data_IF_965910117161
#
_entry.id   IF_965910117161
#
_cell.length_a   1.000
_cell.length_b   1.000
_cell.length_c   1.000
_cell.angle_alpha   90.00
_cell.angle_beta   90.00
_cell.angle_gamma   90.00
#
_symmetry.space_group_name_H-M   'P 1'
#
loop_
_entity.id
_entity.type
_entity.pdbx_description
1 polymer ?
#
# COMPACT_ATOMS: atom_id res chain seq x y z
N UNK A 1 -50.41 -41.00 -2.97
CA UNK A 1 -50.23 -40.39 -4.09
C UNK A 1 -48.91 -39.79 -4.26
N UNK A 2 -47.71 -40.04 -5.19
CA UNK A 2 -46.35 -39.19 -5.84
C UNK A 2 -45.16 -39.44 -4.55
N UNK A 3 -44.75 -40.61 -5.18
CA UNK A 3 -43.17 -40.97 -5.59
C UNK A 3 -42.50 -39.14 -5.67
N UNK A 4 -40.98 -39.28 -4.96
CA UNK A 4 -40.04 -38.81 -6.04
C UNK A 4 -38.76 -38.90 -5.10
N UNK A 5 -37.52 -40.10 -5.12
CA UNK A 5 -37.01 -40.16 -6.47
C UNK A 5 -35.38 -39.04 -6.01
N UNK A 6 -34.54 -39.58 -4.89
CA UNK A 6 -33.21 -40.06 -5.26
C UNK A 6 -32.66 -38.54 -6.06
N UNK A 7 -31.51 -37.60 -5.33
CA UNK A 7 -30.31 -37.32 -6.24
C UNK A 7 -29.12 -37.40 -5.11
N UNK A 8 -28.23 -37.89 -4.90
CA UNK A 8 -27.38 -38.10 -4.37
C UNK A 8 -26.14 -37.06 -5.78
N UNK A 9 -25.70 -35.62 -5.79
CA UNK A 9 -24.78 -34.90 -6.35
C UNK A 9 -23.64 -34.96 -5.21
N UNK A 10 -22.87 -35.52 -5.46
CA UNK A 10 -21.28 -34.87 -4.91
C UNK A 10 -21.09 -33.78 -6.48
N UNK A 11 -20.04 -33.50 -5.63
CA UNK A 11 -19.51 -32.18 -6.58
C UNK A 11 -20.05 -30.32 -6.43
N UNK A 12 -19.38 -29.42 -6.27
CA UNK A 12 -18.08 -29.45 -6.31
C UNK A 12 -18.03 -27.87 -5.00
N UNK A 13 -16.42 -28.08 -4.92
CA UNK A 13 -15.64 -27.18 -4.23
C UNK A 13 -16.13 -25.90 -4.84
N UNK A 14 -16.30 -25.03 -4.57
CA UNK A 14 -15.64 -23.46 -5.31
C UNK A 14 -14.17 -23.45 -4.88
N UNK A 15 -13.39 -24.04 -5.91
CA UNK A 15 -12.45 -23.35 -6.48
C UNK A 15 -12.73 -21.99 -6.67
N UNK A 16 -12.33 -21.20 -5.06
CA UNK A 16 -12.90 -19.62 -5.12
C UNK A 16 -11.86 -19.39 -6.08
N UNK A 17 -12.54 -19.04 -7.60
CA UNK A 17 -11.52 -17.60 -8.43
C UNK A 17 -10.75 -16.97 -7.16
N UNK A 18 -9.53 -16.81 -7.27
CA UNK A 18 -8.73 -16.04 -6.23
C UNK A 18 -9.27 -14.81 -6.93
N UNK A 19 -11.06 -14.21 -6.13
CA UNK A 19 -10.83 -12.65 -6.33
C UNK A 19 -9.63 -11.94 -6.10
N UNK A 20 -9.25 -11.24 -6.99
CA UNK A 20 -7.92 -10.30 -6.90
C UNK A 20 -8.82 -9.17 -6.07
N UNK A 21 -9.18 -9.24 -5.08
CA UNK A 21 -9.19 -8.26 -4.16
C UNK A 21 -8.48 -6.88 -4.26
N UNK A 22 -9.10 -6.26 -5.46
CA UNK A 22 -8.35 -4.81 -5.81
C UNK A 22 -7.93 -4.24 -4.59
N UNK A 23 -7.21 -4.37 -4.10
CA UNK A 23 -6.95 -3.18 -3.01
C UNK A 23 -6.66 -2.04 -3.24
N UNK A 24 -7.73 -1.57 -2.54
CA UNK A 24 -8.50 0.25 -2.60
C UNK A 24 -7.23 1.14 -2.07
N UNK A 25 -7.04 1.99 -2.57
CA UNK A 25 -5.93 2.93 -2.04
C UNK A 25 -6.82 3.80 -0.75
N UNK A 26 -6.08 3.45 0.16
CA UNK A 26 -6.85 4.53 1.44
C UNK A 26 -6.69 5.64 1.23
N UNK A 27 -8.39 6.24 1.59
CA UNK A 27 -8.53 7.88 1.47
C UNK A 27 -7.87 8.31 3.47
N UNK A 28 -6.78 9.37 2.99
CA UNK A 28 -6.48 10.14 3.93
C UNK A 28 -7.37 10.33 5.27
N UNK A 29 -7.33 10.54 6.47
CA UNK A 29 -8.03 10.68 7.78
C UNK A 29 -8.45 12.17 7.47
N UNK A 30 -9.20 12.76 8.14
CA UNK A 30 -9.47 14.48 8.41
C UNK A 30 -8.30 15.33 8.84
N UNK A 31 -8.01 14.82 9.57
CA UNK A 31 -6.48 15.53 10.24
C UNK A 31 -5.52 15.57 9.26
N UNK A 32 -4.82 14.59 8.72
CA UNK A 32 -3.62 14.40 7.83
C UNK A 32 -4.12 15.42 6.48
N UNK A 33 -5.37 16.19 6.36
CA UNK A 33 -5.95 17.11 5.47
C UNK A 33 -4.86 18.45 6.04
N UNK A 34 -4.71 18.29 7.48
CA UNK A 34 -3.89 19.89 7.51
C UNK A 34 -2.47 20.13 7.63
N UNK A 35 -1.71 21.03 6.84
CA UNK A 35 -0.71 20.95 6.07
C UNK A 35 0.06 21.58 7.20
N UNK A 36 -0.09 22.07 8.72
CA UNK A 36 0.81 22.51 9.40
C UNK A 36 0.80 21.19 10.49
N UNK A 37 0.66 20.57 10.42
CA UNK A 37 0.90 19.31 11.33
C UNK A 37 1.45 17.83 9.94
N UNK A 38 0.93 17.39 8.28
CA UNK A 38 0.84 16.57 7.58
C UNK A 38 1.07 17.13 6.44
N UNK A 39 1.77 16.59 5.85
CA UNK A 39 2.07 16.77 4.16
C UNK A 39 1.17 15.40 3.37
N UNK A 40 0.31 15.38 3.30
CA UNK A 40 0.04 13.98 2.42
C UNK A 40 0.02 13.79 1.09
N UNK A 41 -0.08 15.03 0.64
CA UNK A 41 0.17 15.80 -1.14
C UNK A 41 1.09 15.13 -1.21
N UNK A 42 2.31 15.69 -0.75
CA UNK A 42 3.49 15.63 -1.00
C UNK A 42 4.29 14.06 -1.03
N UNK A 43 3.74 13.46 0.26
CA UNK A 43 4.17 12.36 0.13
C UNK A 43 3.82 11.37 -0.67
N UNK A 44 2.49 11.66 -1.78
CA UNK A 44 1.94 10.64 -2.59
C UNK A 44 2.80 11.19 -3.58
N UNK A 45 2.86 12.46 -3.77
CA UNK A 45 3.66 12.86 -5.29
C UNK A 45 5.18 12.19 -4.76
N UNK A 46 5.83 12.06 -4.10
CA UNK A 46 7.64 11.72 -3.51
C UNK A 46 6.90 9.97 -3.90
N UNK A 47 6.21 9.22 -2.79
CA UNK A 47 6.14 7.98 -4.04
C UNK A 47 5.74 7.53 -5.19
N UNK A 48 4.71 8.60 -6.04
CA UNK A 48 4.62 8.34 -7.29
C UNK A 48 6.28 8.32 -8.00
N UNK A 49 7.08 9.78 -7.63
CA UNK A 49 8.10 9.82 -8.23
C UNK A 49 9.32 8.60 -7.89
N UNK A 50 8.87 8.19 -7.18
CA UNK A 50 9.65 6.52 -6.79
C UNK A 50 9.14 5.71 -7.10
N UNK A 51 8.58 5.84 -8.12
CA UNK A 51 7.90 4.60 -8.57
C UNK A 51 7.07 3.62 -7.64
N UNK A 52 6.89 3.98 -6.76
CA UNK A 52 6.08 3.26 -5.58
C UNK A 52 4.59 2.98 -6.31
N UNK A 53 4.06 2.05 -6.66
CA UNK A 53 2.99 1.75 -7.80
C UNK A 53 2.05 0.37 -7.03
N UNK A 54 2.68 -0.39 -6.04
CA UNK A 54 2.37 -1.45 -5.54
C UNK A 54 1.32 -1.20 -4.22
N UNK A 55 -0.49 -0.97 -4.57
CA UNK A 55 -1.32 -0.17 -3.87
C UNK A 55 -1.17 -0.71 -2.21
N UNK A 56 -0.46 -1.85 -1.66
CA UNK A 56 -0.72 -2.43 -0.71
C UNK A 56 0.56 -1.93 0.02
N UNK A 57 1.89 -1.40 -0.88
CA UNK A 57 2.70 -1.15 -0.17
C UNK A 57 2.50 0.34 0.32
N UNK A 58 1.83 1.57 -0.67
CA UNK A 58 1.54 2.81 -0.55
C UNK A 58 0.49 2.28 0.88
N UNK A 59 -0.23 2.02 0.82
CA UNK A 59 -1.25 1.77 1.90
C UNK A 59 -0.97 1.69 3.49
N UNK A 60 0.40 0.85 3.30
CA UNK A 60 1.06 0.06 4.56
C UNK A 60 2.32 1.28 4.67
N UNK A 61 2.75 2.46 3.65
CA UNK A 61 3.44 3.23 3.57
C UNK A 61 2.61 4.93 4.79
N UNK A 62 1.54 4.88 4.09
CA UNK A 62 0.51 5.78 4.45
C UNK A 62 -0.22 5.08 5.93
N UNK A 63 0.00 4.05 6.64
CA UNK A 63 -0.56 3.84 8.13
C UNK A 63 0.63 4.24 8.84
N UNK A 64 1.70 3.14 8.53
CA UNK A 64 2.93 3.51 9.50
C UNK A 64 3.78 5.24 9.25
N UNK A 65 3.60 6.01 8.50
CA UNK A 65 3.90 7.25 8.78
C UNK A 65 3.28 8.65 8.69
N UNK A 66 1.70 7.97 9.32
CA UNK A 66 1.11 9.09 9.89
C UNK A 66 0.14 9.81 8.67
N UNK A 67 0.07 9.19 7.44
CA UNK A 67 -0.49 9.80 6.49
C UNK A 67 0.44 10.98 5.56
N UNK A 68 1.95 10.83 6.50
CA UNK A 68 3.00 12.03 5.91
C UNK A 68 2.76 13.40 6.62
N UNK A 69 2.87 12.49 8.08
CA UNK A 69 3.10 13.21 9.35
C UNK A 69 4.55 14.34 9.20
N UNK A 70 4.49 15.56 8.95
CA UNK A 70 5.78 16.39 9.07
C UNK A 70 6.83 15.70 10.40
N UNK A 71 7.66 16.01 9.71
CA UNK A 71 9.28 15.27 10.65
C UNK A 71 9.22 13.95 11.05
N UNK A 72 8.51 13.11 10.34
CA UNK A 72 8.23 11.70 10.35
C UNK A 72 9.84 11.48 10.06
N UNK A 73 9.53 9.88 10.57
CA UNK A 73 11.00 9.23 9.47
C UNK A 73 11.00 9.47 8.09
N UNK A 74 9.69 9.25 7.54
CA UNK A 74 9.70 9.09 6.16
C UNK A 74 10.28 10.20 5.21
N UNK A 75 10.02 11.19 5.95
CA UNK A 75 10.52 12.61 5.24
C UNK A 75 12.44 12.60 4.80
N UNK A 76 12.71 11.79 6.05
CA UNK A 76 14.46 11.50 5.59
C UNK A 76 15.03 10.45 5.02
N UNK A 77 14.05 9.78 5.07
CA UNK A 77 14.01 8.43 4.26
C UNK A 77 13.79 9.16 2.64
N UNK A 78 12.79 9.86 2.33
CA UNK A 78 12.76 10.50 0.69
C UNK A 78 13.79 11.33 0.20
N UNK A 79 14.20 11.88 1.35
CA UNK A 79 15.30 12.70 1.11
C UNK A 79 16.38 12.45 0.69
N UNK A 80 17.16 11.21 1.64
CA UNK A 80 18.49 10.39 1.42
C UNK A 80 18.25 9.77 0.03
N UNK A 81 17.14 8.99 -0.37
CA UNK A 81 17.04 8.70 -1.90
C UNK A 81 16.64 9.69 -3.20
N UNK A 82 16.20 10.62 -2.68
CA UNK A 82 16.26 11.62 -3.79
C UNK A 82 17.68 12.43 -4.21
N UNK A 83 18.75 12.61 -3.02
CA UNK A 83 20.05 13.29 -2.84
C UNK A 83 21.02 12.25 -3.42
N UNK A 84 20.78 10.84 -3.61
CA UNK A 84 21.72 10.07 -3.27
C UNK A 84 21.38 9.19 -5.09
N UNK A 85 21.79 9.34 -6.65
CA UNK A 85 21.63 8.66 -7.26
C UNK A 85 22.13 7.87 -7.40
N UNK A 86 23.18 7.39 -6.96
CA UNK A 86 23.96 5.56 -6.69
C UNK A 86 23.04 5.29 -5.76
N UNK A 87 22.48 5.26 -4.59
CA UNK A 87 21.68 4.42 -4.17
C UNK A 87 20.29 4.13 -5.02
N UNK A 88 19.55 5.54 -5.52
CA UNK A 88 18.49 5.41 -6.14
C UNK A 88 18.82 4.44 -7.39
N UNK A 89 19.74 4.17 -8.00
CA UNK A 89 19.91 3.07 -9.06
C UNK A 89 20.08 1.55 -8.51
N UNK A 90 20.38 1.47 -6.81
CA UNK A 90 20.46 0.09 -6.93
C UNK A 90 18.82 -0.41 -6.19
N UNK A 91 18.29 0.82 -6.12
CA UNK A 91 16.71 0.23 -5.32
C UNK A 91 15.85 -0.11 -6.72
N UNK A 92 15.70 -1.95 -6.50
CA UNK A 92 14.84 -2.17 -7.56
C UNK A 92 13.18 -2.55 -7.34
N UNK A 93 12.92 -2.52 -6.04
CA UNK A 93 11.49 -2.55 -5.64
C UNK A 93 11.64 -1.36 -4.32
N UNK A 94 11.49 0.03 -4.90
CA UNK A 94 11.48 1.16 -3.95
C UNK A 94 10.31 1.05 -2.98
N UNK A 95 8.92 0.57 -2.76
CA UNK A 95 8.05 0.64 -1.61
C UNK A 95 8.50 -0.54 -1.10
N UNK A 96 8.96 -1.73 -1.08
CA UNK A 96 9.54 -2.68 -0.64
C UNK A 96 10.69 -2.00 0.53
N UNK A 97 11.74 -1.31 0.06
CA UNK A 97 12.78 -0.90 0.29
C UNK A 97 12.52 0.44 1.26
N UNK A 98 11.55 1.18 1.22
CA UNK A 98 11.04 2.41 2.57
C UNK A 98 10.25 1.08 3.73
N UNK A 99 9.39 0.77 2.98
CA UNK A 99 8.67 -0.38 4.12
C UNK A 99 9.50 -0.79 5.39
N UNK A 100 10.34 -1.82 4.80
CA UNK A 100 12.38 -2.16 5.42
C UNK A 100 12.68 -0.92 6.38
N UNK A 101 13.24 -0.11 5.47
CA UNK A 101 13.55 1.16 6.51
C UNK A 101 12.68 1.72 7.44
N UNK A 102 11.61 1.81 7.18
CA UNK A 102 9.67 2.42 7.94
C UNK A 102 9.79 1.65 9.25
N UNK A 103 10.40 -0.02 9.03
CA UNK A 103 9.85 -0.63 9.96
C UNK A 103 11.33 -1.40 11.21
N UNK A 104 12.31 -0.55 10.45
CA UNK A 104 13.71 -0.67 11.47
C UNK A 104 13.56 0.12 12.07
#
# INVERSE_FOLDING_TARGET
>A
NKTNKINNSPSISPQGETEKNEEILLVPPEYALDKQTHNYEGLMEELKRQKVTVVKEINAILRLTDFGKLKGKIWKILYDINNSPQMKARIVMPGKYILKLLQN
#
